data_IF_234549244880
#
_entry.id   IF_234549244880
#
_cell.length_a   1.000
_cell.length_b   1.000
_cell.length_c   1.000
_cell.angle_alpha   90.00
_cell.angle_beta   90.00
_cell.angle_gamma   90.00
#
_symmetry.space_group_name_H-M   'P 1'
#
loop_
_entity.id
_entity.type
_entity.pdbx_description
1 polymer ?
#
# COMPACT_ATOMS: atom_id res chain seq x y z
N UNK A 1 -11.08 -9.34 -6.60
CA UNK A 1 -10.02 -9.30 -7.22
C UNK A 1 -8.90 -10.68 -7.69
N UNK A 2 -8.74 -10.95 -9.00
CA UNK A 2 -8.14 -12.13 -9.25
C UNK A 2 -6.97 -12.28 -8.92
N UNK A 3 -6.10 -13.33 -8.76
CA UNK A 3 -4.83 -13.35 -8.98
C UNK A 3 -3.67 -12.39 -9.42
N UNK A 4 -3.91 -12.01 -10.20
CA UNK A 4 -2.72 -11.22 -11.32
C UNK A 4 -3.41 -9.17 -10.79
N UNK A 5 -4.27 -9.19 -9.98
CA UNK A 5 -4.37 -7.84 -9.22
C UNK A 5 -4.00 -7.59 -8.07
N UNK A 6 -4.02 -9.12 -7.33
CA UNK A 6 -3.40 -9.13 -6.31
C UNK A 6 -1.85 -9.12 -6.15
N UNK A 7 -1.21 -10.01 -7.18
CA UNK A 7 0.17 -9.70 -7.75
C UNK A 7 0.32 -8.76 -7.71
N UNK A 8 0.17 -7.50 -8.37
CA UNK A 8 0.63 -5.89 -8.93
C UNK A 8 0.56 -5.44 -7.23
N UNK A 9 -0.46 -5.65 -6.92
CA UNK A 9 -0.65 -4.71 -5.79
C UNK A 9 0.58 -5.15 -4.41
N UNK A 10 0.76 -6.36 -4.38
CA UNK A 10 1.92 -6.66 -3.57
C UNK A 10 3.39 -6.33 -3.75
N UNK A 11 3.32 -6.77 -5.29
CA UNK A 11 4.91 -5.93 -6.12
C UNK A 11 4.97 -4.73 -5.67
N UNK A 12 3.91 -3.29 -6.09
CA UNK A 12 3.92 -2.13 -5.64
C UNK A 12 4.43 -1.76 -3.84
N UNK A 13 3.47 -2.67 -3.32
CA UNK A 13 3.64 -2.48 -1.88
C UNK A 13 5.52 -2.81 -1.71
N UNK A 14 5.90 -3.92 -1.80
CA UNK A 14 7.66 -4.04 -2.01
C UNK A 14 8.35 -3.00 -2.09
N UNK A 15 8.07 -2.94 -3.85
CA UNK A 15 8.60 -1.73 -4.12
C UNK A 15 8.43 -0.21 -3.76
N UNK A 16 7.79 -0.66 -3.23
CA UNK A 16 7.77 0.74 -2.31
C UNK A 16 8.37 0.87 -0.80
N UNK A 17 8.00 -0.45 0.08
CA UNK A 17 8.51 -0.20 1.23
C UNK A 17 9.92 -0.70 1.07
N UNK A 18 10.91 -1.15 0.04
CA UNK A 18 12.29 -1.63 0.02
C UNK A 18 12.72 0.35 -0.80
N UNK A 19 11.65 0.99 -1.75
CA UNK A 19 12.57 1.98 -1.61
C UNK A 19 11.99 3.42 -0.69
N UNK A 20 11.37 2.93 0.27
CA UNK A 20 11.03 4.28 1.46
C UNK A 20 12.69 3.67 2.13
N UNK A 21 12.89 2.42 2.51
CA UNK A 21 14.37 1.93 3.36
C UNK A 21 15.66 2.29 2.54
N UNK A 22 15.29 1.93 0.99
CA UNK A 22 17.10 2.61 0.22
C UNK A 22 17.29 4.02 0.17
N UNK A 23 15.78 4.87 -0.04
CA UNK A 23 16.26 6.42 -0.26
C UNK A 23 16.40 7.46 0.84
N UNK A 24 15.48 6.70 2.23
CA UNK A 24 15.37 7.69 3.52
C UNK A 24 15.78 7.33 4.39
N UNK A 25 16.72 6.70 4.47
CA UNK A 25 17.86 6.02 5.76
C UNK A 25 17.08 5.97 7.08
N UNK A 26 15.98 4.67 6.70
CA UNK A 26 15.24 4.20 7.75
C UNK A 26 15.35 4.44 9.42
N UNK A 27 14.80 4.91 10.29
CA UNK A 27 15.49 5.26 11.70
C UNK A 27 15.30 3.84 12.42
N UNK A 28 14.54 2.50 11.66
CA UNK A 28 14.41 1.40 12.07
C UNK A 28 14.42 0.40 11.22
N UNK A 29 15.32 -0.41 11.70
CA UNK A 29 15.95 -1.72 10.32
C UNK A 29 14.15 -2.37 10.01
N UNK A 30 13.20 -1.89 10.22
CA UNK A 30 11.52 -2.34 10.21
C UNK A 30 10.83 -1.44 9.50
N UNK A 31 10.98 -0.65 9.22
CA UNK A 31 10.32 0.70 8.77
C UNK A 31 9.81 0.30 7.40
N UNK A 32 10.46 -0.32 6.47
CA UNK A 32 10.16 -1.04 5.19
C UNK A 32 8.97 -2.25 5.31
N UNK A 33 9.26 -3.17 6.49
CA UNK A 33 7.96 -3.72 6.89
C UNK A 33 6.50 -3.44 7.22
N UNK A 34 6.89 -1.85 7.79
CA UNK A 34 6.03 -1.40 8.65
C UNK A 34 5.29 -0.88 7.34
N UNK A 35 5.62 -0.17 6.31
CA UNK A 35 5.47 0.64 5.19
C UNK A 35 4.59 -0.12 3.68
N UNK A 36 5.52 -1.36 4.31
CA UNK A 36 4.50 -2.83 3.10
C UNK A 36 3.24 -3.02 3.52
N UNK A 37 3.43 -3.42 4.91
CA UNK A 37 1.98 -3.84 5.56
C UNK A 37 0.63 -2.98 5.38
N UNK A 38 1.50 -1.84 5.63
CA UNK A 38 0.26 -0.81 5.70
C UNK A 38 0.13 -0.21 4.23
N UNK A 39 0.64 -0.23 3.35
CA UNK A 39 0.39 -0.15 1.72
C UNK A 39 0.05 -0.97 1.67
N UNK A 40 0.07 -2.19 2.11
CA UNK A 40 -1.04 -3.73 1.61
C UNK A 40 -2.39 -4.11 2.20
N UNK A 41 -2.54 -3.47 3.47
CA UNK A 41 -3.40 -2.97 3.76
C UNK A 41 -4.55 -2.02 3.49
N UNK A 42 -3.65 -0.68 3.32
CA UNK A 42 -4.42 0.43 2.42
C UNK A 42 -5.11 -0.14 1.31
N UNK A 43 -4.06 -0.79 0.27
CA UNK A 43 -5.04 -1.56 -0.68
C UNK A 43 -5.63 -2.40 -1.31
N UNK A 44 -5.81 -3.34 0.26
CA UNK A 44 -7.23 -4.10 -0.04
C UNK A 44 -8.52 -3.29 0.67
N UNK A 45 -7.90 -2.51 1.81
CA UNK A 45 -9.42 -1.30 2.13
C UNK A 45 -9.96 -0.39 1.02
N UNK A 46 -9.14 -0.43 0.14
CA UNK A 46 -9.22 0.58 -1.38
C UNK A 46 -10.20 -0.30 -1.90
N UNK A 47 -9.85 -1.34 -1.98
CA UNK A 47 -10.12 -1.79 -3.38
C UNK A 47 -11.88 -2.66 -2.64
N UNK A 48 -11.93 -2.96 -1.14
CA UNK A 48 -12.83 -3.43 -0.86
C UNK A 48 -13.99 -2.04 -1.06
N UNK A 49 -14.12 -0.96 -0.24
CA UNK A 49 -14.61 0.17 -0.64
C UNK A 49 -14.96 0.46 -1.85
N UNK A 50 -14.23 0.39 -3.16
CA UNK A 50 -14.66 0.64 -4.05
C UNK A 50 -15.85 -0.30 -4.62
N UNK A 51 -15.25 -1.72 -4.12
CA UNK A 51 -15.95 -2.72 -5.06
C UNK A 51 -17.82 -2.74 -4.79
N UNK A 52 -17.74 -1.95 -3.15
CA UNK A 52 -18.64 -2.17 -2.10
C UNK A 52 -19.88 -0.91 -2.92
N UNK A 53 -19.19 0.21 -2.93
CA UNK A 53 -19.94 1.43 -3.43
C UNK A 53 -19.65 2.03 -4.81
N UNK A 54 -19.05 1.64 -5.94
CA UNK A 54 -19.19 2.06 -6.89
C UNK A 54 -19.38 0.94 -7.94
N UNK A 55 -18.97 -0.40 -7.37
CA UNK A 55 -19.14 -1.48 -8.43
C UNK A 55 -20.04 -2.49 -8.16
N UNK A 56 -20.99 -1.93 -7.22
CA UNK A 56 -21.72 -3.05 -6.40
C UNK A 56 -22.64 -4.20 -7.16
N UNK A 57 -22.74 -4.05 -7.89
CA UNK A 57 -23.46 -4.96 -9.38
C UNK A 57 -22.78 -5.66 -10.55
N UNK A 58 -21.40 -4.98 -10.30
CA UNK A 58 -20.49 -5.70 -12.24
C UNK A 58 -19.58 -6.84 -10.84
N UNK A 59 -20.26 -8.13 -11.56
CA UNK A 59 -19.63 -10.23 -11.07
C UNK A 59 -18.53 -9.92 -11.74
N UNK A 60 -18.12 -9.44 -12.75
CA UNK A 60 -17.28 -9.65 -13.89
C UNK A 60 -15.98 -9.47 -13.52
N UNK A 61 -15.00 -10.92 -13.85
CA UNK A 61 -13.39 -10.68 -13.98
C UNK A 61 -12.43 -9.30 -14.98
N UNK A 62 -13.55 -8.70 -15.23
CA UNK A 62 -13.04 -7.01 -16.25
C UNK A 62 -13.00 -5.78 -15.07
N UNK A 63 -13.61 -6.09 -13.86
CA UNK A 63 -13.20 -5.36 -12.64
C UNK A 63 -12.33 -5.48 -12.08
N UNK A 64 -12.08 -6.78 -11.80
CA UNK A 64 -10.44 -6.85 -11.09
C UNK A 64 -9.66 -6.02 -11.64
N UNK A 65 -8.70 -5.69 -12.88
CA UNK A 65 -8.19 -4.95 -13.31
C UNK A 65 -8.34 -3.28 -13.31
N UNK A 66 -9.91 -3.56 -13.19
CA UNK A 66 -10.36 -1.60 -13.07
C UNK A 66 -10.28 -1.42 -11.37
N UNK A 67 -10.03 -2.30 -10.54
CA UNK A 67 -10.43 -1.85 -9.25
C UNK A 67 -8.58 -2.09 -8.58
N UNK A 68 -7.51 -2.67 -9.54
CA UNK A 68 -6.30 -2.77 -9.08
C UNK A 68 -5.44 -1.26 -8.95
N UNK A 69 -5.78 -0.50 -9.64
CA UNK A 69 -5.83 0.84 -10.01
C UNK A 69 -5.71 2.02 -8.57
N UNK A 70 -7.36 2.34 -7.97
CA UNK A 70 -7.56 2.65 -7.23
C UNK A 70 -6.98 1.53 -6.14
N UNK A 71 -7.10 0.59 -5.40
CA UNK A 71 -6.53 0.34 -5.12
C UNK A 71 -4.78 0.07 -4.62
N UNK A 72 -4.45 0.35 -5.32
CA UNK A 72 -2.90 0.48 -5.80
C UNK A 72 -2.81 1.72 -5.32
N UNK A 73 -3.75 3.14 -5.16
CA UNK A 73 -3.32 4.28 -5.22
C UNK A 73 -3.51 4.46 -3.95
N UNK A 74 -5.08 4.00 -3.18
CA UNK A 74 -5.33 3.68 -1.45
C UNK A 74 -3.89 3.64 -1.27
N UNK A 75 -3.39 2.37 -1.24
CA UNK A 75 -2.34 1.68 -0.42
C UNK A 75 -1.23 2.37 -0.51
N UNK A 76 -1.14 3.44 -1.68
CA UNK A 76 0.14 4.44 -1.98
C UNK A 76 0.01 5.22 -1.05
N UNK A 77 -0.83 6.01 -0.70
CA UNK A 77 -1.70 6.88 0.12
C UNK A 77 -1.43 6.81 1.28
N UNK A 78 -1.50 5.21 2.36
CA UNK A 78 -1.73 4.39 3.48
C UNK A 78 -0.13 4.73 3.55
N UNK A 79 0.56 3.96 2.87
CA UNK A 79 2.20 3.86 3.37
C UNK A 79 2.68 5.36 2.84
N UNK A 80 2.46 6.24 2.07
CA UNK A 80 3.26 7.61 2.45
C UNK A 80 3.15 8.24 3.91
N UNK A 81 1.75 7.90 4.59
CA UNK A 81 1.08 8.56 5.73
C UNK A 81 2.03 7.83 6.50
N UNK A 82 1.98 6.67 6.18
CA UNK A 82 2.48 5.89 7.55
C UNK A 82 3.85 5.78 7.50
N UNK A 83 4.85 6.34 6.16
CA UNK A 83 6.03 6.46 6.65
C UNK A 83 6.25 8.28 6.83
N UNK A 84 5.87 9.42 6.37
CA UNK A 84 5.66 10.61 6.92
C UNK A 84 5.26 10.28 9.01
N UNK A 85 4.79 9.76 9.12
CA UNK A 85 4.03 9.64 10.76
C UNK A 85 5.19 8.56 11.17
N UNK A 86 6.19 7.84 10.87
CA UNK A 86 7.36 7.00 11.41
C UNK A 86 8.42 8.42 11.40
N UNK A 87 8.20 9.17 10.05
CA UNK A 87 9.61 10.43 10.62
C UNK A 87 9.28 11.07 11.51
N UNK A 88 7.80 11.27 11.71
CA UNK A 88 7.51 12.40 12.81
C UNK A 88 7.51 11.65 14.59
N UNK A 89 7.30 10.45 14.42
CA UNK A 89 7.22 10.17 15.48
C UNK A 89 8.75 9.11 16.26
N UNK A 90 9.23 8.87 15.62
CA UNK A 90 10.68 8.68 16.04
C UNK A 90 11.93 9.11 15.75
N UNK A 91 12.36 9.69 17.36
CA UNK A 91 13.26 10.83 17.23
C UNK A 91 14.59 10.02 16.45
N UNK A 92 15.31 10.85 15.89
CA UNK A 92 16.55 10.39 15.18
C UNK A 92 17.57 10.04 16.12
N UNK A 93 17.80 8.19 15.87
CA UNK A 93 18.86 7.70 16.53
C UNK A 93 20.28 8.75 17.18
N UNK A 94 19.61 8.49 18.44
CA UNK A 94 21.40 9.50 18.46
C UNK A 94 22.55 8.45 19.09
N UNK A 95 23.22 9.47 17.75
CA UNK A 95 24.21 9.18 17.95
C UNK A 95 25.38 9.27 18.82
#
# INVERSE_FOLDING_TARGET
>A
MGPLGFTIVIVAALVLGLGAQYLLKPKTSYDWLIVTLTTGVGAYLGSQWLVSNLFSGLTNYAVDGLVVIPAAIAGLIVGAVTEAVIQMAVPAPAT
#
